data_IF_388705803612
#
_entry.id   IF_388705803612
#
_cell.length_a   1.000
_cell.length_b   1.000
_cell.length_c   1.000
_cell.angle_alpha   90.00
_cell.angle_beta   90.00
_cell.angle_gamma   90.00
#
_symmetry.space_group_name_H-M   'P 1'
#
loop_
_entity.id
_entity.type
_entity.pdbx_description
1 polymer ?
#
# COMPACT_ATOMS: atom_id res chain seq x y z
N UNK A 1 -15.85 15.15 1.55
CA UNK A 1 -15.10 14.77 2.84
C UNK A 1 -14.15 13.50 3.23
N UNK A 2 -14.46 12.26 2.40
CA UNK A 2 -13.63 11.81 2.15
C UNK A 2 -11.88 12.35 1.56
N UNK A 3 -12.17 12.65 1.10
CA UNK A 3 -10.48 13.30 0.83
C UNK A 3 -9.98 14.52 1.44
N UNK A 4 -11.13 15.21 2.37
CA UNK A 4 -10.31 16.15 3.35
C UNK A 4 -9.49 15.22 4.38
N UNK A 5 -10.02 13.99 4.97
CA UNK A 5 -9.08 13.29 5.78
C UNK A 5 -8.23 12.83 5.01
N UNK A 6 -8.05 12.38 3.79
CA UNK A 6 -6.65 11.88 3.57
C UNK A 6 -5.81 13.08 3.36
N UNK A 7 -5.82 13.86 2.79
CA UNK A 7 -5.32 15.30 2.70
C UNK A 7 -4.32 15.20 4.00
N UNK A 8 -5.77 15.16 4.82
CA UNK A 8 -4.93 15.14 6.69
C UNK A 8 -3.59 14.12 6.89
N UNK A 9 -4.02 13.24 6.48
CA UNK A 9 -2.87 11.55 6.58
C UNK A 9 -1.94 11.92 5.51
N UNK A 10 -2.34 12.67 4.13
CA UNK A 10 -0.54 13.19 3.42
C UNK A 10 -0.15 13.68 4.00
N UNK A 11 -0.60 15.49 4.85
CA UNK A 11 0.56 16.01 5.05
C UNK A 11 1.14 15.35 7.00
N UNK A 12 0.13 14.82 7.40
CA UNK A 12 1.11 13.60 8.50
C UNK A 12 2.35 12.91 7.96
N UNK A 13 2.17 12.07 6.86
CA UNK A 13 3.24 11.66 5.96
C UNK A 13 4.08 12.51 5.65
N UNK A 14 3.83 13.58 4.88
CA UNK A 14 4.67 14.37 4.52
C UNK A 14 5.91 15.02 5.50
N UNK A 15 5.33 15.40 6.87
CA UNK A 15 6.04 15.80 8.01
C UNK A 15 6.86 14.76 8.42
N UNK A 16 6.45 13.83 8.28
CA UNK A 16 7.21 12.19 9.08
C UNK A 16 8.73 12.04 8.24
N UNK A 17 8.37 12.07 6.46
CA UNK A 17 9.55 12.33 5.70
C UNK A 17 10.30 13.24 5.92
N UNK A 18 9.72 14.36 6.02
CA UNK A 18 10.48 15.61 6.38
C UNK A 18 11.28 15.28 7.74
N UNK A 19 11.02 14.82 9.06
CA UNK A 19 11.77 15.27 10.18
C UNK A 19 12.58 13.68 10.44
N UNK A 20 11.91 12.86 9.92
CA UNK A 20 12.35 11.39 10.44
C UNK A 20 13.98 11.29 10.09
N UNK A 21 15.05 11.01 10.88
CA UNK A 21 16.32 10.71 10.07
C UNK A 21 16.78 9.77 9.23
N UNK A 22 15.80 8.56 8.65
CA UNK A 22 16.16 7.61 8.07
C UNK A 22 15.74 8.23 6.60
N UNK A 23 15.07 9.55 6.44
CA UNK A 23 14.91 10.06 5.10
C UNK A 23 15.64 11.02 5.02
N UNK A 24 16.27 12.24 5.93
CA UNK A 24 16.78 13.12 6.23
C UNK A 24 18.35 12.58 5.78
N UNK A 25 18.94 11.22 5.91
CA UNK A 25 20.29 10.84 6.15
C UNK A 25 19.77 10.06 4.81
N UNK A 26 19.15 9.93 3.93
CA UNK A 26 19.17 9.43 2.57
C UNK A 26 20.07 10.20 1.40
N UNK A 27 21.08 11.15 1.93
CA UNK A 27 21.57 12.17 0.58
C UNK A 27 20.64 12.69 -0.27
N UNK A 28 19.24 12.67 -0.43
CA UNK A 28 18.47 13.75 -0.80
C UNK A 28 17.98 14.75 0.15
N UNK A 29 17.89 16.34 -0.59
CA UNK A 29 17.26 17.16 0.33
C UNK A 29 15.67 17.02 0.54
N UNK A 30 15.70 17.63 1.61
CA UNK A 30 14.12 17.38 2.28
C UNK A 30 13.13 17.94 1.01
N UNK A 31 13.69 18.64 0.41
CA UNK A 31 12.20 19.16 -1.11
C UNK A 31 12.39 18.10 -1.68
N UNK A 32 13.51 17.54 -2.43
CA UNK A 32 13.73 16.40 -3.16
C UNK A 32 12.77 15.09 -2.50
N UNK A 33 12.86 15.04 -1.67
CA UNK A 33 11.53 14.05 -0.51
C UNK A 33 10.73 14.08 -1.52
N UNK A 34 9.96 15.86 -0.73
CA UNK A 34 8.93 16.20 -0.91
C UNK A 34 8.39 16.04 -2.63
N UNK A 35 8.93 16.30 -3.04
CA UNK A 35 8.67 16.68 -4.52
C UNK A 35 8.48 14.92 -4.97
N UNK A 36 9.22 14.35 -4.68
CA UNK A 36 9.63 12.45 -4.98
C UNK A 36 8.15 12.11 -4.13
N UNK A 37 7.18 12.58 -3.13
CA UNK A 37 6.57 11.78 -2.88
C UNK A 37 5.53 12.44 -2.97
N UNK A 38 5.30 13.69 -3.18
CA UNK A 38 3.72 14.20 -4.18
C UNK A 38 3.09 13.68 -5.41
N UNK A 39 4.92 13.33 -6.58
CA UNK A 39 4.80 12.86 -7.73
C UNK A 39 4.23 11.63 -7.58
N UNK A 40 5.04 10.77 -6.61
CA UNK A 40 4.09 9.31 -6.25
C UNK A 40 2.65 9.43 -5.83
N UNK A 41 2.58 10.41 -5.10
CA UNK A 41 0.91 10.48 -4.44
C UNK A 41 -0.17 10.69 -5.36
N UNK A 42 0.31 11.95 -6.65
CA UNK A 42 -0.03 11.78 -8.23
C UNK A 42 -0.34 10.99 -8.88
N UNK A 43 0.60 10.11 -8.65
CA UNK A 43 0.50 8.35 -9.75
C UNK A 43 -0.31 7.49 -8.70
N UNK A 44 -1.13 7.33 -7.58
CA UNK A 44 -1.57 6.76 -7.26
C UNK A 44 -3.18 7.14 -7.04
N UNK A 45 -3.29 8.73 -7.34
CA UNK A 45 -4.14 9.37 -7.69
C UNK A 45 -4.62 8.81 -9.33
N UNK A 46 -3.79 9.01 -10.15
CA UNK A 46 -3.98 8.75 -11.36
C UNK A 46 -4.18 6.76 -12.00
N UNK A 47 -3.62 5.95 -10.78
CA UNK A 47 -3.76 4.71 -10.97
C UNK A 47 -5.57 4.29 -10.82
N UNK A 48 -5.71 4.71 -9.41
CA UNK A 48 -7.44 5.05 -8.75
C UNK A 48 -7.90 5.75 -10.30
N UNK A 49 -7.78 6.56 -10.94
CA UNK A 49 -8.45 7.43 -11.88
C UNK A 49 -8.75 5.93 -12.76
N UNK A 50 -7.66 5.44 -13.47
CA UNK A 50 -7.54 4.37 -14.24
C UNK A 50 -8.47 3.38 -13.55
N UNK A 51 -9.02 2.98 -12.75
CA UNK A 51 -9.62 1.90 -12.18
C UNK A 51 -10.95 2.09 -12.18
N UNK A 52 -11.22 3.27 -11.84
CA UNK A 52 -12.59 3.89 -11.36
C UNK A 52 -13.48 4.53 -12.86
N UNK A 53 -12.46 5.29 -13.23
CA UNK A 53 -13.09 5.98 -14.49
C UNK A 53 -13.23 5.20 -15.70
N UNK A 54 -11.85 4.05 -16.13
CA UNK A 54 -11.45 3.75 -17.12
C UNK A 54 -12.24 2.32 -17.22
N UNK A 55 -11.35 1.51 -16.66
CA UNK A 55 -12.67 0.09 -16.36
C UNK A 55 -13.61 0.42 -15.70
N UNK A 56 -14.27 0.88 -15.40
CA UNK A 56 -15.72 1.47 -14.79
C UNK A 56 -16.13 0.46 -13.72
N UNK A 57 -15.76 -0.80 -13.19
CA UNK A 57 -16.18 -1.48 -12.77
C UNK A 57 -14.77 -2.55 -11.57
N UNK A 58 -15.52 -2.29 -10.39
CA UNK A 58 -14.66 -2.19 -9.13
C UNK A 58 -14.15 -3.68 -9.02
N UNK A 59 -15.29 -4.92 -9.34
CA UNK A 59 -14.61 -6.39 -9.93
C UNK A 59 -13.78 -6.53 -10.93
N UNK A 60 -13.00 -5.69 -11.36
CA UNK A 60 -12.11 -5.31 -12.61
C UNK A 60 -10.56 -5.55 -11.85
N UNK A 61 -10.12 -4.41 -10.89
CA UNK A 61 -9.29 -3.91 -9.97
C UNK A 61 -8.95 -4.54 -9.15
N UNK A 62 -7.72 -5.11 -9.11
CA UNK A 62 -7.29 -5.91 -7.79
C UNK A 62 -6.94 -4.95 -6.36
N UNK A 63 -6.76 -3.68 -6.97
CA UNK A 63 -6.68 -2.81 -5.49
C UNK A 63 -8.39 -2.81 -4.57
N UNK A 64 -9.13 -2.18 -5.46
CA UNK A 64 -9.96 -2.17 -5.36
C UNK A 64 -11.15 -3.37 -4.87
N UNK A 65 -10.65 -4.53 -5.12
CA UNK A 65 -11.28 -5.89 -4.60
C UNK A 65 -10.62 -6.22 -3.09
N UNK A 66 -9.16 -5.80 -2.96
CA UNK A 66 -8.66 -6.29 -1.84
C UNK A 66 -9.15 -5.55 -0.75
N UNK A 67 -9.70 -4.08 -1.15
CA UNK A 67 -9.87 -3.35 -0.50
C UNK A 67 -11.87 -3.57 0.31
N UNK A 68 -12.41 -4.31 -1.34
CA UNK A 68 -13.56 -4.61 -0.31
C UNK A 68 -14.28 -5.76 0.69
N UNK A 69 -13.18 -6.78 0.24
CA UNK A 69 -12.62 -8.17 0.95
C UNK A 69 -12.39 -7.44 2.30
N UNK A 70 -11.29 -6.39 2.57
CA UNK A 70 -10.89 -6.08 3.81
C UNK A 70 -12.08 -5.62 4.85
N UNK A 71 -13.30 -4.80 3.93
CA UNK A 71 -14.10 -4.07 4.25
C UNK A 71 -15.05 -5.34 5.13
N UNK A 72 -15.54 -6.41 4.05
CA UNK A 72 -16.59 -7.15 4.44
C UNK A 72 -15.71 -8.67 6.40
N UNK A 73 -14.28 -8.44 5.86
CA UNK A 73 -13.38 -8.81 7.79
C UNK A 73 -14.21 -7.94 8.26
N UNK A 74 -13.55 -6.59 8.21
CA UNK A 74 -13.27 -5.68 9.35
C UNK A 74 -15.07 -5.07 10.07
N UNK A 75 -16.17 -5.67 9.27
CA UNK A 75 -17.26 -5.59 9.72
C UNK A 75 -17.45 -6.12 10.76
N UNK A 76 -16.24 -7.32 11.42
CA UNK A 76 -16.47 -8.30 12.49
C UNK A 76 -15.91 -7.44 13.40
N UNK A 77 -14.99 -6.59 13.45
CA UNK A 77 -14.12 -5.83 14.29
C UNK A 77 -15.20 -5.66 15.75
N UNK A 78 -15.93 -4.87 15.62
CA UNK A 78 -17.22 -4.58 16.82
C UNK A 78 -17.87 -6.16 17.32
N UNK A 79 -18.10 -7.17 16.32
CA UNK A 79 -19.30 -7.93 16.73
C UNK A 79 -17.89 -9.03 17.06
N UNK A 80 -17.54 -9.30 17.10
CA UNK A 80 -16.58 -10.38 16.79
C UNK A 80 -15.15 -9.94 16.78
N UNK A 81 -14.30 -9.62 17.57
CA UNK A 81 -13.09 -9.22 17.57
C UNK A 81 -12.09 -10.41 17.62
N UNK A 82 -12.56 -11.43 18.21
CA UNK A 82 -11.69 -12.69 18.41
C UNK A 82 -11.57 -13.94 16.99
N UNK A 83 -12.75 -13.41 15.71
CA UNK A 83 -12.56 -13.65 14.62
C UNK A 83 -11.74 -13.05 13.60
N UNK A 84 -12.12 -11.93 14.00
CA UNK A 84 -11.46 -10.44 13.29
C UNK A 84 -9.91 -10.73 13.32
N UNK A 85 -9.69 -11.09 14.51
CA UNK A 85 -7.72 -11.21 14.94
C UNK A 85 -7.22 -12.14 14.49
N UNK A 86 -8.16 -13.51 14.79
CA UNK A 86 -7.97 -14.59 13.77
C UNK A 86 -7.66 -14.56 12.74
N UNK A 87 -8.49 -13.78 11.52
CA UNK A 87 -8.39 -14.14 10.12
C UNK A 87 -7.00 -12.84 10.00
N UNK A 88 -7.11 -11.84 10.82
CA UNK A 88 -6.33 -10.46 10.29
C UNK A 88 -4.46 -10.76 10.59
N UNK A 89 -4.48 -11.41 11.78
CA UNK A 89 -2.81 -11.76 12.24
C UNK A 89 -2.96 -13.79 11.80
N UNK A 90 -3.53 -14.15 11.25
CA UNK A 90 -3.83 -15.69 10.85
C UNK A 90 -3.14 -16.63 11.61
N UNK A 91 -3.86 -16.25 13.10
CA UNK A 91 -3.57 -17.40 13.72
C UNK A 91 -5.00 -18.49 13.93
N UNK A 92 -5.72 -17.77 13.43
CA UNK A 92 -6.97 -18.45 13.28
C UNK A 92 -7.74 -18.15 12.15
N UNK A 93 -7.12 -18.70 11.19
CA UNK A 93 -8.17 -19.30 9.48
C UNK A 93 -8.76 -20.47 9.27
N UNK A 94 -8.71 -21.61 10.39
CA UNK A 94 -9.20 -23.07 10.00
C UNK A 94 -10.78 -22.71 11.49
N UNK A 95 -10.91 -22.37 11.71
CA UNK A 95 -12.81 -22.00 12.82
C UNK A 95 -13.53 -21.77 11.59
N UNK A 96 -14.63 -22.69 12.10
CA UNK A 96 -15.88 -22.38 11.30
C UNK A 96 -16.15 -21.03 11.03
N UNK A 97 -16.19 -20.20 12.07
CA UNK A 97 -16.57 -18.76 11.84
C UNK A 97 -15.44 -18.25 11.21
N UNK A 98 -14.59 -18.51 11.16
CA UNK A 98 -12.94 -17.40 10.34
C UNK A 98 -13.39 -18.08 8.42
N UNK A 99 -13.91 -19.26 8.28
CA UNK A 99 -14.10 -20.05 7.15
C UNK A 99 -15.31 -19.59 6.52
N UNK A 100 -16.45 -19.26 7.54
CA UNK A 100 -17.74 -18.95 7.23
C UNK A 100 -17.79 -17.31 6.19
N UNK A 101 -16.71 -16.65 6.97
CA UNK A 101 -16.28 -15.08 6.42
C UNK A 101 -15.31 -15.56 5.40
N UNK A 102 -14.39 -16.22 5.04
CA UNK A 102 -13.38 -16.08 4.05
C UNK A 102 -13.56 -16.23 2.71
N UNK A 103 -14.72 -17.75 2.81
CA UNK A 103 -15.86 -18.06 1.66
C UNK A 103 -16.44 -17.54 1.13
N UNK A 104 -16.76 -15.71 1.73
CA UNK A 104 -17.63 -15.08 1.14
C UNK A 104 -16.72 -13.99 0.14
N UNK A 105 -15.46 -14.15 0.67
CA UNK A 105 -14.64 -13.09 0.26
C UNK A 105 -14.22 -13.60 -1.41
N UNK A 106 -13.63 -12.35 -2.02
CA UNK A 106 -13.99 -12.96 -3.72
C UNK A 106 -12.60 -13.41 -4.29
N UNK A 107 -11.37 -13.04 -3.31
CA UNK A 107 -9.92 -12.76 -3.92
C UNK A 107 -8.87 -13.91 -2.66
N UNK A 108 -9.84 -14.25 -1.54
CA UNK A 108 -9.23 -15.05 -0.26
C UNK A 108 -8.41 -16.00 -0.63
N UNK A 109 -9.02 -17.36 -1.41
CA UNK A 109 -8.94 -18.28 -1.76
C UNK A 109 -8.32 -18.09 -3.62
N UNK A 110 -7.21 -18.95 -3.98
CA UNK A 110 -6.65 -18.52 -5.36
C UNK A 110 -7.40 -19.64 -6.17
N UNK A 111 -7.70 -19.73 -6.97
CA UNK A 111 -8.49 -20.51 -8.45
C UNK A 111 -7.10 -21.44 -8.56
N UNK A 112 -5.99 -20.63 -8.67
CA UNK A 112 -4.28 -21.59 -9.44
C UNK A 112 -3.73 -21.82 -8.34
N UNK A 113 -3.24 -22.89 -7.84
CA UNK A 113 -1.90 -22.89 -6.87
C UNK A 113 -0.93 -22.96 -7.71
N UNK A 114 0.20 -21.84 -7.25
CA UNK A 114 1.12 -21.37 -8.20
C UNK A 114 2.53 -21.94 -6.72
N UNK A 115 2.44 -22.52 -5.92
CA UNK A 115 3.06 -23.07 -5.35
C UNK A 115 4.10 -21.66 -4.64
N UNK A 116 3.89 -20.29 -4.98
CA UNK A 116 4.17 -18.91 -4.32
C UNK A 116 2.73 -18.46 -3.17
N UNK A 117 3.80 -18.00 -2.16
CA UNK A 117 2.90 -17.49 -1.11
C UNK A 117 1.42 -16.65 -1.50
N UNK A 118 0.01 -16.47 -0.62
CA UNK A 118 -1.12 -16.18 -1.37
C UNK A 118 -0.76 -14.59 -0.74
N UNK A 119 -0.09 -13.95 -1.76
CA UNK A 119 -0.12 -12.26 -1.09
C UNK A 119 -1.33 -11.81 -1.50
N UNK A 120 -2.22 -12.31 -1.84
CA UNK A 120 -3.72 -11.54 -1.91
C UNK A 120 -4.40 -11.22 -0.71
N UNK A 121 -4.53 -12.31 0.38
CA UNK A 121 -4.39 -12.48 1.79
C UNK A 121 -3.76 -11.46 2.32
N UNK A 122 -2.52 -11.08 2.17
CA UNK A 122 -1.52 -10.18 2.91
C UNK A 122 -1.93 -8.68 2.34
N UNK A 123 -2.31 -8.80 0.95
CA UNK A 123 -2.90 -7.17 0.81
C UNK A 123 -4.46 -7.14 1.97
N UNK A 124 -5.51 -8.09 1.42
CA UNK A 124 -6.28 -8.15 2.25
C UNK A 124 -6.33 -7.76 3.81
N UNK A 125 -5.45 -8.54 4.87
CA UNK A 125 -5.52 -8.32 6.42
C UNK A 125 -4.49 -7.11 6.44
N UNK A 126 -3.75 -6.60 5.05
CA UNK A 126 -3.48 -5.07 5.65
C UNK A 126 -4.05 -4.41 5.32
N UNK A 127 -4.81 -4.15 4.41
CA UNK A 127 -6.23 -3.25 4.24
C UNK A 127 -7.52 -3.08 5.71
N UNK A 128 -7.49 -4.30 6.20
CA UNK A 128 -7.82 -4.78 7.24
C UNK A 128 -7.61 -3.79 8.94
N UNK A 129 -6.35 -3.41 8.55
CA UNK A 129 -5.24 -2.89 9.81
C UNK A 129 -5.62 -1.76 9.48
N UNK A 130 -5.65 -1.22 8.04
CA UNK A 130 -5.52 0.41 8.03
C UNK A 130 -6.82 0.56 8.24
N UNK A 131 -8.22 0.11 8.24
CA UNK A 131 -9.39 0.33 8.12
C UNK A 131 -10.12 0.66 9.67
N UNK A 132 -8.63 0.00 10.73
CA UNK A 132 -9.04 0.45 11.72
C UNK A 132 -9.22 1.77 12.05
N UNK A 133 -8.39 2.81 11.43
CA UNK A 133 -8.16 3.79 11.89
C UNK A 133 -8.64 5.37 10.20
N UNK A 134 -8.52 4.47 9.24
CA UNK A 134 -9.33 4.86 7.92
C UNK A 134 -10.74 5.12 8.14
N UNK A 135 -11.52 4.17 8.80
CA UNK A 135 -12.96 4.04 8.30
C UNK A 135 -13.53 3.64 7.45
N UNK A 136 -12.72 2.62 6.78
CA UNK A 136 -13.23 2.40 5.39
C UNK A 136 -13.04 3.21 4.62
N UNK A 137 -12.00 4.22 4.05
CA UNK A 137 -12.29 5.27 3.16
C UNK A 137 -10.59 5.23 2.75
N UNK A 138 -10.52 4.45 1.36
CA UNK A 138 -10.02 3.90 0.01
C UNK A 138 -8.79 5.09 -0.01
N UNK A 139 -8.89 6.43 -0.04
CA UNK A 139 -7.97 7.39 0.08
C UNK A 139 -6.92 7.59 0.75
N UNK A 140 -7.46 7.05 2.09
CA UNK A 140 -6.66 7.24 3.12
C UNK A 140 -5.51 5.86 2.83
N UNK A 141 -5.57 4.39 2.85
CA UNK A 141 -5.42 3.33 2.58
C UNK A 141 -4.25 3.61 0.94
N UNK A 142 -4.49 4.62 0.18
CA UNK A 142 -3.79 4.45 -0.89
C UNK A 142 -2.62 5.58 -0.08
N UNK A 143 -2.83 6.48 0.51
CA UNK A 143 -1.69 7.23 0.99
C UNK A 143 -0.72 6.63 2.33
N UNK A 144 -1.48 5.63 3.10
CA UNK A 144 -0.52 4.95 3.50
C UNK A 144 0.28 3.53 2.72
N UNK A 145 0.07 3.55 1.82
CA UNK A 145 0.33 2.50 0.81
C UNK A 145 1.56 3.08 0.17
N UNK A 146 1.37 4.08 -0.54
CA UNK A 146 2.24 6.03 -0.84
C UNK A 146 3.62 5.52 0.01
N UNK A 147 3.26 5.92 1.30
CA UNK A 147 4.18 6.23 2.60
C UNK A 147 4.92 4.79 2.30
N UNK A 148 4.56 3.68 2.81
CA UNK A 148 4.98 2.70 2.35
C UNK A 148 6.41 2.20 1.37
N UNK A 149 5.48 1.86 0.14
CA UNK A 149 6.28 2.22 -0.69
C UNK A 149 7.76 3.06 -1.02
N UNK A 150 7.28 4.81 -0.87
CA UNK A 150 7.71 5.52 -0.47
C UNK A 150 9.39 5.62 0.55
N UNK A 151 8.94 4.56 1.64
CA UNK A 151 10.45 4.17 2.60
C UNK A 151 11.09 3.18 1.73
N UNK A 152 10.51 2.22 1.28
CA UNK A 152 10.83 1.02 0.58
C UNK A 152 12.04 1.86 -0.44
N UNK A 153 11.19 2.54 -1.24
CA UNK A 153 12.66 3.32 -2.64
C UNK A 153 13.41 3.94 -1.99
N UNK A 154 12.88 4.91 -0.60
CA UNK A 154 13.94 5.34 0.04
C UNK A 154 15.01 5.02 0.37
N UNK A 155 15.26 3.20 1.17
CA UNK A 155 15.70 2.45 1.60
C UNK A 155 16.99 1.74 0.22
N UNK A 156 16.09 1.81 -0.45
CA UNK A 156 16.80 0.92 -1.94
C UNK A 156 17.95 2.00 -2.50
N UNK A 157 17.56 3.25 -2.95
CA UNK A 157 17.87 4.57 -3.27
C UNK A 157 18.85 4.56 -1.86
N UNK A 158 19.29 4.67 -0.86
CA UNK A 158 20.50 4.47 0.24
C UNK A 158 21.21 3.97 0.15
N UNK A 159 20.90 2.28 -0.03
CA UNK A 159 21.80 0.87 -0.59
C UNK A 159 22.87 1.36 -1.64
N UNK A 160 21.65 2.04 -2.82
CA UNK A 160 22.65 1.70 -3.95
C UNK A 160 23.16 3.25 -3.93
N UNK A 161 23.26 4.40 -3.45
CA UNK A 161 24.02 5.51 -3.26
C UNK A 161 25.31 5.12 -2.42
N UNK A 162 25.19 4.06 -0.99
CA UNK A 162 26.15 3.60 -1.04
C UNK A 162 27.16 3.02 -1.77
N UNK A 163 26.97 1.81 -2.87
CA UNK A 163 27.25 0.84 -3.43
C UNK A 163 27.68 1.14 -4.97
N UNK A 164 26.91 2.36 -5.02
CA UNK A 164 27.19 2.99 -6.87
C UNK A 164 27.75 4.40 -6.16
N UNK A 165 28.85 5.21 -5.75
CA UNK A 165 29.16 6.07 -5.78
C UNK A 165 29.36 7.04 -6.73
N UNK A 166 29.81 6.35 -7.96
CA UNK A 166 30.41 6.96 -9.33
C UNK A 166 29.09 7.22 -10.07
N UNK A 167 28.02 6.92 -9.99
CA UNK A 167 26.89 6.75 -10.71
C UNK A 167 25.97 8.32 -9.85
N UNK A 168 25.34 9.38 -11.16
CA UNK A 168 25.19 10.68 -10.46
C UNK A 168 24.17 10.58 -10.44
N UNK A 169 23.80 10.98 -9.11
CA UNK A 169 22.42 11.25 -8.26
C UNK A 169 21.20 11.77 -9.21
N UNK A 170 20.68 12.50 -9.99
CA UNK A 170 20.08 12.61 -10.79
C UNK A 170 19.59 10.93 -11.55
N UNK A 171 20.49 10.31 -12.41
CA UNK A 171 20.09 9.15 -13.12
C UNK A 171 19.77 7.98 -11.97
N UNK A 172 20.42 7.64 -10.82
CA UNK A 172 19.77 7.33 -9.44
C UNK A 172 18.58 7.67 -8.40
N UNK A 173 17.82 8.74 -8.79
CA UNK A 173 16.41 9.34 -8.87
C UNK A 173 15.82 8.84 -9.72
N UNK A 174 16.15 9.06 -11.18
CA UNK A 174 15.47 8.29 -11.85
C UNK A 174 15.08 6.84 -12.02
N UNK A 175 15.64 6.24 -11.89
CA UNK A 175 16.09 4.56 -11.74
C UNK A 175 15.20 4.03 -10.53
N UNK A 176 15.19 4.97 -9.34
CA UNK A 176 14.82 4.45 -8.37
C UNK A 176 13.13 4.74 -8.24
N UNK A 177 12.91 6.22 -8.45
CA UNK A 177 11.89 7.06 -8.22
C UNK A 177 10.91 7.34 -8.96
N UNK A 178 11.19 7.21 -10.50
CA UNK A 178 10.81 7.60 -11.67
C UNK A 178 10.35 6.57 -12.80
N UNK A 179 11.23 5.41 -12.68
CA UNK A 179 10.94 4.78 -14.02
C UNK A 179 9.37 4.26 -13.85
N UNK A 180 8.36 4.32 -14.74
CA UNK A 180 7.34 4.01 -15.15
C UNK A 180 6.64 3.22 -14.21
N UNK A 181 7.03 2.17 -14.47
CA UNK A 181 6.48 0.84 -13.74
C UNK A 181 6.80 1.08 -12.07
N UNK A 182 7.93 1.51 -11.99
CA UNK A 182 8.36 1.15 -10.31
C UNK A 182 6.72 2.29 -9.94
N UNK A 183 7.34 3.95 -10.42
CA UNK A 183 6.13 4.94 -10.21
C UNK A 183 4.65 4.94 -10.58
N UNK A 184 4.48 3.95 -11.05
CA UNK A 184 2.57 3.69 -11.06
C UNK A 184 2.66 3.08 -10.53
N UNK A 185 2.80 1.47 -10.67
CA UNK A 185 2.50 0.29 -10.28
C UNK A 185 2.49 0.16 -8.58
N UNK A 186 3.54 0.95 -8.14
CA UNK A 186 4.25 1.10 -6.40
C UNK A 186 3.62 2.15 -5.50
N UNK A 187 2.32 2.75 -6.83
CA UNK A 187 1.52 4.30 -5.91
C UNK A 187 0.18 3.53 -5.87
N UNK A 188 -0.29 2.34 -5.64
CA UNK A 188 -1.67 1.97 -5.65
C UNK A 188 -1.90 1.12 -4.43
N UNK A 189 -2.98 0.93 -4.10
CA UNK A 189 -3.37 -0.08 -2.81
C UNK A 189 -2.81 -1.93 -3.60
N UNK A 190 -1.81 -1.84 -4.14
CA UNK A 190 -1.37 -2.99 -5.00
C UNK A 190 -0.20 -3.65 -3.98
N UNK A 191 0.31 -5.31 -4.38
CA UNK A 191 1.60 -5.79 -4.08
C UNK A 191 2.76 -5.41 -4.31
N UNK A 192 2.57 -4.37 -5.51
CA UNK A 192 3.69 -3.91 -5.68
C UNK A 192 4.85 -2.55 -4.53
N UNK A 193 4.10 -1.87 -4.34
CA UNK A 193 4.05 -1.34 -3.19
C UNK A 193 4.18 -1.70 -1.69
N UNK A 194 3.58 -2.64 -1.07
CA UNK A 194 3.94 -3.23 -0.02
C UNK A 194 5.62 -4.12 -0.78
N UNK A 195 6.18 -4.64 -1.88
CA UNK A 195 6.94 -5.62 -2.39
C UNK A 195 8.03 -4.94 -2.15
N UNK A 196 8.58 -3.07 -2.55
CA UNK A 196 9.12 -2.41 -2.48
C UNK A 196 9.54 -2.15 -1.28
N UNK A 197 8.75 -1.92 -0.14
CA UNK A 197 8.91 -1.82 1.44
C UNK A 197 9.72 -2.94 2.09
N UNK A 198 9.45 -4.07 1.70
CA UNK A 198 10.07 -5.35 2.59
C UNK A 198 11.27 -5.75 1.75
N UNK A 199 11.24 -5.19 0.65
CA UNK A 199 12.99 -5.53 -0.31
C UNK A 199 14.01 -4.23 0.71
#
# INVERSE_FOLDING_TARGET
>A
MEMCYAFVYYILIALVVWRMPFFGNSGLSGWQLQILLALKMAAGIALYGVYAFYYGDRNTSDALRFFDDAAIIHRLFPTDFSTWAGIVFGWDTHSTAAVQITDTLSHWHRERFTGLLNDNRLMIRLNALIMLFSRSNYYIHMVVMVFLSFAGLTGIFRGLSHYLPKLPRPWLIAAVFLLPGVWFWSSGVLKEGLMFFVL
#
